data_IF_579086950964
#
_entry.id   IF_579086950964
#
_cell.length_a   1.000
_cell.length_b   1.000
_cell.length_c   1.000
_cell.angle_alpha   90.00
_cell.angle_beta   90.00
_cell.angle_gamma   90.00
#
_symmetry.space_group_name_H-M   'P 1'
#
loop_
_entity.id
_entity.type
_entity.pdbx_description
1 polymer ?
#
# COMPACT_ATOMS: atom_id res chain seq x y z
N UNK A 1 59.12 -2.60 5.68
CA UNK A 1 57.67 -3.50 5.04
C UNK A 1 57.42 -3.95 6.27
N UNK A 2 55.81 -3.79 6.12
CA UNK A 2 54.83 -4.39 5.87
C UNK A 2 53.40 -4.04 6.35
N UNK A 3 52.75 -3.78 4.98
CA UNK A 3 51.54 -3.42 4.85
C UNK A 3 50.40 -3.65 5.37
N UNK A 4 49.24 -3.34 6.23
CA UNK A 4 48.24 -3.31 6.95
C UNK A 4 47.05 -3.17 6.26
N UNK A 5 46.58 -2.59 5.39
CA UNK A 5 45.40 -1.63 4.79
C UNK A 5 44.02 -2.75 5.32
N UNK A 6 43.77 -2.10 6.35
CA UNK A 6 42.31 -2.14 6.87
C UNK A 6 41.23 -1.77 6.16
N UNK A 7 40.88 -2.46 5.43
CA UNK A 7 39.64 -2.43 4.45
C UNK A 7 38.60 -2.16 5.65
N UNK A 8 37.98 -1.08 5.76
CA UNK A 8 36.65 -1.00 6.51
C UNK A 8 35.40 -1.45 5.75
N UNK A 9 34.80 -2.07 5.48
CA UNK A 9 33.54 -2.64 4.98
C UNK A 9 32.67 -2.18 5.78
N UNK A 10 32.21 -0.94 5.12
CA UNK A 10 31.25 -0.30 6.46
C UNK A 10 30.02 -1.41 5.18
N UNK A 11 29.64 -2.28 6.07
CA UNK A 11 28.27 -3.49 5.89
C UNK A 11 27.11 -2.34 5.75
N UNK A 12 26.57 -1.60 4.50
CA UNK A 12 25.27 -1.23 4.02
C UNK A 12 24.40 -2.41 4.99
N UNK A 13 23.61 -2.10 6.33
CA UNK A 13 22.69 -2.48 7.16
C UNK A 13 21.78 -1.89 6.15
N UNK A 14 21.04 -2.69 5.52
CA UNK A 14 19.48 -2.34 4.77
C UNK A 14 18.32 -3.14 6.22
N UNK A 15 18.57 -2.22 6.76
CA UNK A 15 17.40 -2.36 8.03
C UNK A 15 15.90 -2.52 6.87
N UNK A 16 15.33 -3.52 7.23
CA UNK A 16 13.98 -4.15 6.43
C UNK A 16 13.17 -2.61 7.44
N UNK A 17 12.62 -1.93 6.65
CA UNK A 17 11.70 -0.82 7.01
C UNK A 17 10.47 -1.53 7.02
N UNK A 18 9.96 -2.36 8.39
CA UNK A 18 9.26 -2.69 8.70
C UNK A 18 7.76 -2.01 8.56
N UNK A 19 6.97 -2.03 7.80
CA UNK A 19 5.85 -0.87 7.72
C UNK A 19 5.20 -0.73 9.32
N UNK A 20 5.04 -0.08 10.11
CA UNK A 20 4.22 0.23 11.76
C UNK A 20 2.76 -0.28 11.59
N UNK A 21 2.11 -0.87 12.82
CA UNK A 21 0.89 -0.60 12.61
C UNK A 21 0.15 0.75 12.65
N UNK A 22 -0.97 0.06 11.83
CA UNK A 22 -2.05 1.66 11.49
C UNK A 22 -3.10 1.26 12.60
N UNK A 23 -3.37 2.50 13.67
CA UNK A 23 -4.29 2.01 14.84
C UNK A 23 -5.74 2.48 14.38
N UNK A 24 -5.44 3.65 13.58
CA UNK A 24 -6.84 4.44 13.16
C UNK A 24 -7.01 4.77 11.96
N UNK A 25 -8.57 4.99 11.47
CA UNK A 25 -8.51 5.79 10.48
C UNK A 25 -7.52 6.66 9.84
N UNK A 26 -7.45 7.95 10.91
CA UNK A 26 -6.85 8.70 10.56
C UNK A 26 -5.34 8.47 9.62
N UNK A 27 -4.80 7.24 10.30
CA UNK A 27 -3.34 6.85 10.24
C UNK A 27 -3.41 5.96 8.95
N UNK A 28 -4.42 5.38 8.60
CA UNK A 28 -4.95 4.75 7.27
C UNK A 28 -4.47 5.88 6.36
N UNK A 29 -5.61 6.99 6.60
CA UNK A 29 -6.02 8.18 5.44
C UNK A 29 -4.40 8.53 4.95
N UNK A 30 -3.65 9.08 6.18
CA UNK A 30 -2.53 9.81 5.95
C UNK A 30 -1.34 8.56 5.36
N UNK A 31 -1.16 7.02 5.46
CA UNK A 31 -0.53 6.39 4.25
C UNK A 31 -1.18 5.92 3.02
N UNK A 32 -2.45 6.32 2.66
CA UNK A 32 -3.06 6.30 1.69
C UNK A 32 -3.34 7.50 0.37
N UNK A 33 -2.84 8.78 1.38
CA UNK A 33 -1.91 10.17 0.77
C UNK A 33 -0.82 10.07 0.71
N UNK A 34 0.05 9.57 1.32
CA UNK A 34 1.56 9.28 0.73
C UNK A 34 1.39 8.28 -0.34
N UNK A 35 0.88 7.25 -0.23
CA UNK A 35 0.74 6.44 -1.81
C UNK A 35 0.44 7.40 -2.79
N UNK A 36 -0.71 7.86 -2.59
CA UNK A 36 -1.49 8.53 -4.00
C UNK A 36 -0.16 10.04 -4.25
N UNK A 37 -0.04 10.37 -4.09
CA UNK A 37 1.78 11.71 -4.37
C UNK A 37 2.44 10.41 -4.90
N UNK A 38 3.31 9.69 -4.11
CA UNK A 38 4.34 8.83 -4.69
C UNK A 38 3.81 8.12 -5.96
N UNK A 39 2.75 7.58 -6.39
CA UNK A 39 2.11 6.62 -7.50
C UNK A 39 1.71 7.58 -8.35
N UNK A 40 1.03 8.64 -7.86
CA UNK A 40 0.81 9.84 -9.35
C UNK A 40 -0.31 9.99 -9.24
N UNK A 41 -1.05 8.57 -8.80
CA UNK A 41 -2.46 7.89 -9.37
C UNK A 41 -3.28 9.19 -10.15
N UNK A 42 -3.76 9.94 -9.39
CA UNK A 42 -4.32 11.26 -10.26
C UNK A 42 -3.68 12.47 -10.43
N UNK A 43 -4.37 13.27 -11.48
CA UNK A 43 -3.88 14.61 -11.11
C UNK A 43 -4.25 15.77 -10.33
N UNK A 44 -5.42 15.00 -9.00
CA UNK A 44 -6.18 16.12 -8.51
C UNK A 44 -5.21 16.15 -7.33
N UNK A 45 -4.99 17.45 -6.86
CA UNK A 45 -4.46 18.03 -5.64
C UNK A 45 -5.01 17.17 -4.11
N UNK A 46 -4.66 16.53 -3.12
CA UNK A 46 -4.60 15.78 -2.61
C UNK A 46 -5.76 16.46 -1.80
N UNK A 47 -6.19 17.86 -1.63
CA UNK A 47 -7.21 18.74 -0.85
C UNK A 47 -8.33 19.06 -1.46
N UNK A 48 -8.36 18.37 -2.75
CA UNK A 48 -9.74 17.54 -3.77
C UNK A 48 -9.82 16.68 -3.88
N UNK A 49 -9.56 15.63 -2.92
CA UNK A 49 -9.74 14.51 -2.70
C UNK A 49 -10.75 14.26 -1.18
N UNK A 50 -11.83 13.71 -1.47
CA UNK A 50 -12.23 13.20 -0.71
C UNK A 50 -12.00 11.68 -0.09
N UNK A 51 -12.09 11.40 1.25
CA UNK A 51 -11.34 9.61 1.32
C UNK A 51 -12.85 9.32 2.71
N UNK A 52 -13.30 8.27 1.78
CA UNK A 52 -14.68 7.48 2.74
C UNK A 52 -14.29 6.49 3.70
N UNK A 53 -14.15 6.36 4.73
CA UNK A 53 -14.14 4.55 5.42
C UNK A 53 -15.13 3.54 4.80
N UNK A 54 -15.07 2.65 4.56
CA UNK A 54 -16.25 1.45 3.94
C UNK A 54 -16.04 1.05 5.54
N UNK A 55 -17.31 0.94 5.81
CA UNK A 55 -17.69 -0.01 7.31
C UNK A 55 -17.94 -1.52 7.03
N UNK A 56 -16.57 -2.01 7.21
CA UNK A 56 -16.40 -3.59 6.81
C UNK A 56 -16.10 -4.52 8.59
N UNK A 57 -16.40 -3.80 9.76
CA UNK A 57 -16.26 -3.93 10.62
C UNK A 57 -15.30 -3.53 11.66
N UNK A 58 -14.78 -4.05 12.94
CA UNK A 58 -13.98 -3.55 13.66
C UNK A 58 -12.73 -4.84 13.73
N UNK A 59 -13.32 -6.21 13.56
CA UNK A 59 -12.65 -7.35 13.70
C UNK A 59 -11.82 -7.49 12.03
N UNK A 60 -12.47 -6.55 11.25
CA UNK A 60 -11.59 -7.00 10.45
C UNK A 60 -9.61 -6.72 9.98
N UNK A 61 -8.86 -7.31 9.57
CA UNK A 61 -7.92 -6.68 9.53
C UNK A 61 -7.46 -5.62 8.90
N UNK A 62 -7.93 -4.69 7.88
CA UNK A 62 -7.81 -3.92 7.16
C UNK A 62 -8.88 -2.85 7.55
N UNK A 63 -8.38 -1.95 7.33
CA UNK A 63 -8.91 -0.26 7.03
C UNK A 63 -9.74 -0.09 5.26
N UNK A 64 -11.30 -0.25 4.86
CA UNK A 64 -11.12 0.03 3.29
C UNK A 64 -11.46 1.74 3.29
N UNK A 65 -10.65 2.07 2.25
CA UNK A 65 -10.93 3.58 2.07
C UNK A 65 -11.50 3.80 0.91
N UNK A 66 -12.41 4.40 0.41
CA UNK A 66 -13.03 4.69 -0.87
C UNK A 66 -12.18 6.64 -0.95
N UNK A 67 -11.68 6.68 -2.47
CA UNK A 67 -11.41 7.52 -2.60
C UNK A 67 -11.97 8.53 -3.85
N UNK A 68 -12.37 9.28 -3.68
CA UNK A 68 -13.55 10.36 -4.51
C UNK A 68 -13.03 11.69 -4.62
N UNK A 69 -13.30 12.16 -5.73
CA UNK A 69 -13.22 13.89 -6.20
C UNK A 69 -14.19 14.21 -4.78
N UNK A 70 -13.34 15.51 -4.93
CA UNK A 70 -14.02 16.42 -3.62
C UNK A 70 -14.84 17.90 -4.54
N UNK A 71 -16.08 17.45 -4.60
CA UNK A 71 -16.58 18.80 -5.58
C UNK A 71 -16.62 20.03 -4.69
N UNK A 72 -16.53 21.05 -4.82
CA UNK A 72 -16.64 22.32 -4.38
C UNK A 72 -16.38 23.77 -5.31
N UNK A 73 -16.69 25.06 -4.27
CA UNK A 73 -16.23 25.72 -5.23
C UNK A 73 -15.02 26.17 -5.84
N UNK A 74 -13.96 25.22 -4.45
CA UNK A 74 -12.57 25.48 -5.01
C UNK A 74 -11.56 24.35 -5.85
N UNK A 75 -12.44 23.32 -5.72
CA UNK A 75 -12.23 21.85 -6.59
C UNK A 75 -12.93 22.10 -7.79
N UNK A 76 -13.92 22.65 -8.20
CA UNK A 76 -14.70 22.35 -9.39
C UNK A 76 -15.65 21.18 -9.07
N UNK A 77 -16.13 21.10 -10.20
CA UNK A 77 -17.44 19.97 -10.13
C UNK A 77 -18.79 19.58 -9.96
N UNK A 78 -19.55 18.76 -9.85
CA UNK A 78 -21.08 19.15 -9.41
C UNK A 78 -21.41 18.53 -8.01
N UNK A 79 -21.36 20.02 -7.16
CA UNK A 79 -21.44 19.69 -5.40
C UNK A 79 -22.67 17.99 -5.04
N UNK A 80 -23.62 17.82 -6.19
CA UNK A 80 -24.65 17.11 -6.06
C UNK A 80 -23.79 15.63 -5.83
N UNK A 81 -22.42 15.25 -6.76
CA UNK A 81 -21.84 14.02 -7.26
C UNK A 81 -20.70 13.83 -6.37
N UNK A 82 -20.31 13.08 -5.77
CA UNK A 82 -18.78 12.64 -5.67
C UNK A 82 -18.05 11.65 -6.37
N UNK A 83 -17.90 11.60 -7.36
CA UNK A 83 -17.17 10.55 -8.33
C UNK A 83 -16.18 9.53 -7.76
N UNK A 84 -15.88 8.19 -7.74
CA UNK A 84 -14.84 7.32 -7.14
C UNK A 84 -13.66 7.10 -8.26
N UNK A 85 -12.74 7.70 -7.59
CA UNK A 85 -11.54 7.58 -8.37
C UNK A 85 -11.07 6.28 -8.30
N UNK A 86 -10.80 6.06 -7.19
CA UNK A 86 -9.97 3.96 -6.89
C UNK A 86 -10.45 3.99 -5.24
N UNK A 87 -10.21 2.71 -4.94
CA UNK A 87 -10.35 2.07 -3.32
C UNK A 87 -8.79 1.92 -2.99
N UNK A 88 -8.91 1.93 -1.69
CA UNK A 88 -7.71 0.72 -0.99
C UNK A 88 -8.46 0.44 0.27
N UNK A 89 -7.08 -0.89 0.56
CA UNK A 89 -7.42 -1.65 1.62
C UNK A 89 -5.52 -1.75 2.36
N UNK A 90 -6.04 -0.82 3.63
CA UNK A 90 -4.70 -0.87 4.16
C UNK A 90 -4.96 -1.93 6.01
N UNK A 91 -3.91 -2.61 5.39
CA UNK A 91 -3.55 -3.36 6.47
C UNK A 91 -3.23 -3.45 7.77
N UNK A 92 -4.15 -3.06 8.94
CA UNK A 92 -3.81 -2.73 10.35
C UNK A 92 -2.98 -2.89 10.66
N UNK A 93 -2.29 -4.02 10.79
CA UNK A 93 -1.23 -4.91 11.64
C UNK A 93 -0.31 -4.34 11.02
N UNK A 94 0.06 -4.10 9.69
CA UNK A 94 1.23 -4.48 8.64
C UNK A 94 1.31 -3.10 7.96
N UNK A 95 0.44 -2.18 8.01
CA UNK A 95 0.08 -1.16 7.14
C UNK A 95 0.29 -1.00 5.84
N UNK A 96 0.32 -2.75 4.76
CA UNK A 96 0.31 -2.80 3.28
C UNK A 96 -0.93 -2.26 2.77
N UNK A 97 -0.44 -1.73 1.97
CA UNK A 97 -1.63 -1.01 0.64
C UNK A 97 -1.90 -2.03 -0.20
N UNK A 98 -3.09 -2.17 -0.78
CA UNK A 98 -3.90 -2.71 -2.11
C UNK A 98 -4.86 -1.35 -2.20
N UNK A 99 -4.75 -1.19 -3.99
CA UNK A 99 -5.47 -0.68 -4.60
C UNK A 99 -6.07 -1.03 -5.86
N UNK A 100 -7.39 -0.65 -6.58
CA UNK A 100 -7.64 -0.52 -7.79
C UNK A 100 -6.88 0.10 -8.98
N UNK A 101 -6.45 1.31 -8.18
CA UNK A 101 -6.18 2.47 -9.13
C UNK A 101 -5.37 2.23 -10.23
N UNK A 102 -4.68 0.99 -10.35
CA UNK A 102 -3.41 0.47 -10.80
C UNK A 102 -4.29 -0.21 -12.32
N UNK A 103 -5.07 -0.80 -12.40
CA UNK A 103 -5.79 -1.64 -12.90
C UNK A 103 -6.81 -1.13 -14.08
N UNK A 104 -7.79 -0.03 -13.89
CA UNK A 104 -8.40 0.62 -14.77
C UNK A 104 -8.12 0.76 -15.92
N UNK A 105 -8.41 -0.04 -16.51
CA UNK A 105 -8.61 -0.04 -18.42
C UNK A 105 -9.99 0.96 -18.42
N UNK A 106 -9.93 1.76 -19.08
CA UNK A 106 -11.14 2.51 -19.74
C UNK A 106 -12.80 2.27 -20.17
N UNK A 107 -13.51 1.78 -19.03
CA UNK A 107 -14.34 1.35 -19.19
C UNK A 107 -15.10 0.33 -18.56
N UNK A 108 -14.22 -0.63 -17.78
CA UNK A 108 -14.61 -1.98 -17.03
C UNK A 108 -15.01 -1.17 -15.87
N UNK A 109 -15.88 -1.99 -14.86
CA UNK A 109 -16.55 -1.74 -14.17
C UNK A 109 -15.62 -2.53 -12.87
N UNK A 110 -15.96 -1.78 -11.97
CA UNK A 110 -14.96 -2.24 -10.21
C UNK A 110 -15.42 -3.67 -10.14
N UNK A 111 -14.43 -5.07 -10.36
CA UNK A 111 -14.22 -6.01 -10.20
C UNK A 111 -14.25 -6.45 -8.72
N UNK A 112 -14.39 -5.53 -7.96
CA UNK A 112 -13.65 -6.00 -6.56
C UNK A 112 -12.26 -6.31 -5.94
N UNK A 113 -11.61 -6.48 -6.91
CA UNK A 113 -10.13 -7.09 -6.46
C UNK A 113 -8.92 -5.70 -6.60
N UNK A 114 -8.52 -5.77 -5.66
CA UNK A 114 -7.33 -4.86 -5.26
C UNK A 114 -6.23 -5.35 -5.07
N UNK A 115 -4.93 -4.69 -5.63
CA UNK A 115 -4.00 -5.05 -6.15
C UNK A 115 -2.61 -4.40 -5.22
N UNK A 116 -1.70 -5.02 -4.66
CA UNK A 116 -0.65 -4.54 -3.69
C UNK A 116 0.07 -2.95 -4.42
N UNK A 117 -0.05 -2.10 -3.55
CA UNK A 117 0.16 -0.67 -4.46
C UNK A 117 1.34 -0.36 -3.05
N UNK A 118 2.72 0.03 -3.32
CA UNK A 118 3.74 0.49 -2.28
C UNK A 118 4.06 -0.76 -1.47
N UNK A 119 4.49 -1.52 -1.53
CA UNK A 119 5.72 -2.38 -0.57
C UNK A 119 6.24 -1.88 0.00
N UNK A 120 5.54 -1.38 1.53
CA UNK A 120 6.74 -1.34 2.68
C UNK A 120 7.21 -2.66 2.72
N UNK A 121 8.18 -3.34 1.81
CA UNK A 121 8.27 -5.05 1.79
C UNK A 121 9.58 -5.14 0.48
N UNK A 122 10.37 -5.98 0.81
CA UNK A 122 11.20 -5.94 -0.54
C UNK A 122 10.66 -6.45 -1.83
N UNK A 123 10.86 -5.71 -2.80
CA UNK A 123 10.67 -6.26 -4.15
C UNK A 123 10.74 -7.87 -4.37
N UNK A 124 9.55 -7.64 -4.38
CA UNK A 124 8.65 -9.23 -4.97
C UNK A 124 8.47 -8.46 -6.28
N UNK A 125 9.35 -8.39 -7.18
CA UNK A 125 9.09 -8.83 -8.77
C UNK A 125 8.26 -10.03 -8.87
N UNK A 126 7.07 -10.03 -9.60
CA UNK A 126 6.45 -11.09 -10.13
C UNK A 126 6.96 -11.39 -11.36
N UNK A 127 7.93 -12.45 -11.49
CA UNK A 127 8.82 -12.57 -12.50
C UNK A 127 7.31 -13.90 -13.05
N UNK A 128 6.48 -13.06 -14.06
CA UNK A 128 5.39 -13.55 -15.17
C UNK A 128 5.74 -15.14 -15.50
N UNK A 129 5.25 -16.52 -14.82
CA UNK A 129 5.55 -17.31 -15.42
C UNK A 129 6.57 -18.59 -14.64
N UNK A 130 6.54 -17.95 -12.97
CA UNK A 130 7.08 -19.11 -11.85
C UNK A 130 5.75 -19.43 -10.82
N UNK A 131 4.61 -20.57 -11.17
CA UNK A 131 4.47 -20.78 -10.11
C UNK A 131 5.93 -21.43 -8.98
N UNK A 132 6.21 -20.80 -7.88
CA UNK A 132 6.88 -21.65 -7.08
C UNK A 132 5.80 -21.66 -5.38
N UNK A 133 5.98 -22.93 -5.28
CA UNK A 133 5.00 -23.19 -4.05
C UNK A 133 5.55 -22.80 -2.74
N UNK A 134 4.67 -21.47 -2.50
CA UNK A 134 4.87 -21.04 -1.20
C UNK A 134 5.45 -21.74 -0.01
N UNK A 135 6.77 -21.76 0.04
CA UNK A 135 7.49 -22.51 1.61
C UNK A 135 7.74 -20.98 2.02
N UNK A 136 6.23 -20.93 3.12
CA UNK A 136 6.49 -19.75 4.68
C UNK A 136 7.23 -20.51 5.21
N UNK A 137 8.94 -19.47 5.14
CA UNK A 137 9.95 -19.60 6.63
C UNK A 137 8.91 -18.85 7.62
N UNK A 138 8.26 -19.19 8.44
CA UNK A 138 7.84 -18.65 10.06
C UNK A 138 9.50 -18.90 10.65
N UNK A 139 10.18 -18.24 10.68
CA UNK A 139 11.23 -18.00 11.78
C UNK A 139 10.80 -17.63 12.86
N UNK A 140 10.27 -19.07 13.55
CA UNK A 140 10.39 -19.66 15.43
C UNK A 140 9.46 -20.41 15.62
N UNK A 141 9.99 -21.85 15.46
CA UNK A 141 9.95 -22.69 16.55
C UNK A 141 10.49 -23.91 15.91
N UNK A 142 11.94 -24.51 16.46
CA UNK A 142 12.70 -25.80 16.53
C UNK A 142 11.68 -27.20 16.26
N UNK A 143 11.76 -27.46 15.04
CA UNK A 143 11.56 -29.11 14.90
C UNK A 143 11.76 -29.25 13.10
N UNK A 144 12.56 -30.05 12.78
CA UNK A 144 12.62 -30.21 11.80
C UNK A 144 11.93 -31.61 12.03
N UNK A 145 10.90 -31.57 11.18
CA UNK A 145 10.24 -33.41 10.80
C UNK A 145 11.01 -33.94 9.30
N UNK A 146 11.17 -35.18 10.10
CA UNK A 146 11.95 -35.78 8.78
C UNK A 146 11.36 -36.16 7.48
#
# INVERSE_FOLDING_TARGET
MKKLLTALMVGLLALPVMAKPVKNIEQAIELVERSIIKNKLTELPIQCLMFIENDVGNDFPYHQIDVREKHNQECGGDPETAPRLFSYSVNKKKGFLKTDAIWREDGEEFSGILYPIDPISPVILYEKGKERKLKYFVRGSGREIK
#
